data_IF_446794091027
#
_entry.id   IF_446794091027
#
_cell.length_a   1.000
_cell.length_b   1.000
_cell.length_c   1.000
_cell.angle_alpha   90.00
_cell.angle_beta   90.00
_cell.angle_gamma   90.00
#
_symmetry.space_group_name_H-M   'P 1'
#
loop_
_entity.id
_entity.type
_entity.pdbx_description
1 polymer ?
#
# COMPACT_ATOMS: atom_id res chain seq x y z
N UNK A 1 -1.03 -86.31 17.12
CA UNK A 1 -0.30 -84.92 16.43
C UNK A 1 -1.76 -84.06 15.88
N UNK A 2 -1.98 -83.02 16.71
CA UNK A 2 -3.01 -81.69 16.46
C UNK A 2 -1.99 -81.07 16.09
N UNK A 3 -2.40 -80.84 14.28
CA UNK A 3 -1.77 -79.19 13.66
C UNK A 3 -2.66 -78.08 14.38
N UNK A 4 -2.37 -77.29 14.51
CA UNK A 4 -2.45 -75.96 15.22
C UNK A 4 -2.34 -75.28 13.74
N UNK A 5 -3.74 -75.38 13.56
CA UNK A 5 -4.26 -74.22 12.35
C UNK A 5 -3.97 -72.64 12.80
N UNK A 6 -3.56 -71.96 12.39
CA UNK A 6 -3.27 -70.85 12.54
C UNK A 6 -4.84 -70.00 12.44
N UNK A 7 -5.17 -69.09 13.69
CA UNK A 7 -6.90 -68.23 12.69
C UNK A 7 -5.41 -66.95 12.26
N UNK A 8 -6.30 -67.33 10.84
CA UNK A 8 -5.86 -66.19 10.05
C UNK A 8 -7.45 -64.78 10.07
N UNK A 9 -7.38 -64.05 10.97
CA UNK A 9 -8.02 -63.06 11.19
C UNK A 9 -8.37 -62.15 10.34
N UNK A 10 -9.60 -62.15 9.91
CA UNK A 10 -10.31 -61.65 8.76
C UNK A 10 -9.94 -60.54 8.13
N UNK A 11 -9.98 -60.85 6.73
CA UNK A 11 -10.33 -59.75 5.75
C UNK A 11 -9.95 -58.42 6.64
N UNK A 12 -8.97 -57.85 5.55
CA UNK A 12 -8.33 -56.65 5.47
C UNK A 12 -9.74 -56.07 5.34
N UNK A 13 -10.59 -55.08 6.33
CA UNK A 13 -11.45 -53.91 6.49
C UNK A 13 -10.35 -53.26 5.91
N UNK A 14 -9.80 -52.69 4.93
CA UNK A 14 -9.21 -51.01 4.66
C UNK A 14 -10.23 -50.20 5.06
N UNK A 15 -9.48 -49.25 6.41
CA UNK A 15 -10.59 -48.24 6.47
C UNK A 15 -10.98 -47.36 5.68
N UNK A 16 -12.05 -47.99 4.50
CA UNK A 16 -12.59 -46.74 4.15
C UNK A 16 -13.62 -46.25 4.36
N UNK A 17 -13.39 -45.21 5.27
CA UNK A 17 -14.44 -43.97 5.83
C UNK A 17 -13.19 -43.10 5.75
N UNK A 18 -12.73 -42.63 5.20
CA UNK A 18 -11.82 -41.15 5.10
C UNK A 18 -13.52 -40.42 5.84
N UNK A 19 -13.61 -39.83 6.50
CA UNK A 19 -15.07 -39.50 7.10
C UNK A 19 -15.60 -38.13 6.28
N UNK A 20 -16.38 -38.01 5.69
CA UNK A 20 -16.59 -36.45 5.26
C UNK A 20 -15.84 -35.09 5.98
N UNK A 21 -16.32 -35.60 7.19
CA UNK A 21 -15.77 -34.13 8.73
C UNK A 21 -14.36 -33.90 7.99
N UNK A 22 -13.25 -34.92 8.02
CA UNK A 22 -11.82 -34.64 7.35
C UNK A 22 -11.52 -34.17 6.13
N UNK A 23 -12.57 -34.28 5.68
CA UNK A 23 -12.49 -33.66 4.10
C UNK A 23 -12.57 -32.22 4.26
N UNK A 24 -13.61 -32.36 4.83
CA UNK A 24 -14.26 -30.39 5.27
C UNK A 24 -13.42 -29.91 5.90
N UNK A 25 -12.57 -30.58 6.76
CA UNK A 25 -11.83 -29.81 8.18
C UNK A 25 -10.57 -29.29 7.67
N UNK A 26 -9.82 -30.07 6.62
CA UNK A 26 -8.72 -29.95 5.69
C UNK A 26 -8.91 -28.59 4.70
N UNK A 27 -10.12 -29.18 3.99
CA UNK A 27 -10.60 -27.49 3.31
C UNK A 27 -10.88 -25.94 4.21
N UNK A 28 -11.41 -26.27 5.34
CA UNK A 28 -11.62 -25.10 5.88
C UNK A 28 -10.11 -24.34 6.42
N UNK A 29 -9.24 -25.56 6.91
CA UNK A 29 -7.69 -25.23 6.83
C UNK A 29 -7.05 -24.64 5.70
N UNK A 30 -7.51 -24.68 5.24
CA UNK A 30 -6.86 -24.59 3.15
C UNK A 30 -7.07 -23.14 2.77
N UNK A 31 -8.60 -22.89 3.34
CA UNK A 31 -9.53 -21.49 3.21
C UNK A 31 -8.93 -20.68 4.04
N UNK A 32 -8.68 -21.01 5.55
CA UNK A 32 -8.48 -19.84 6.53
C UNK A 32 -6.59 -19.48 5.92
N UNK A 33 -5.79 -20.65 5.66
CA UNK A 33 -4.75 -20.13 5.56
C UNK A 33 -4.33 -19.12 4.63
N UNK A 34 -5.15 -19.78 3.28
CA UNK A 34 -5.25 -18.89 2.06
C UNK A 34 -5.57 -17.27 2.50
N UNK A 35 -7.12 -17.47 3.25
CA UNK A 35 -7.81 -16.14 3.59
C UNK A 35 -6.57 -15.35 4.11
N UNK A 36 -5.43 -15.85 4.91
CA UNK A 36 -4.64 -15.52 5.77
C UNK A 36 -3.36 -14.56 5.15
N UNK A 37 -2.98 -15.22 4.16
CA UNK A 37 -2.23 -15.10 3.15
C UNK A 37 -2.91 -13.99 2.31
N UNK A 38 -3.85 -14.04 1.96
CA UNK A 38 -4.31 -12.67 0.87
C UNK A 38 -4.39 -11.66 2.06
N UNK A 39 -4.78 -11.85 3.27
CA UNK A 39 -4.98 -10.67 4.39
C UNK A 39 -3.59 -10.08 4.61
N UNK A 40 -2.39 -10.76 4.66
CA UNK A 40 -1.03 -10.34 4.66
C UNK A 40 -0.81 -9.72 3.52
N UNK A 41 -1.15 -10.13 2.51
CA UNK A 41 -0.86 -9.44 1.01
C UNK A 41 -1.35 -8.03 1.10
N UNK A 42 -2.95 -7.79 1.27
CA UNK A 42 -3.00 -6.64 1.27
C UNK A 42 -2.81 -5.83 2.17
N UNK A 43 -2.61 -6.27 3.44
CA UNK A 43 -1.81 -5.14 4.87
C UNK A 43 -0.33 -4.68 3.90
N UNK A 44 0.59 -6.11 3.44
CA UNK A 44 1.64 -5.73 2.93
C UNK A 44 1.60 -3.90 1.39
N UNK A 45 0.27 -4.45 0.67
CA UNK A 45 0.26 -3.51 -0.39
C UNK A 45 -0.16 -2.00 -0.05
N UNK A 46 -1.03 -2.48 1.20
CA UNK A 46 -1.44 -0.96 1.97
C UNK A 46 -0.50 -0.16 2.61
N UNK A 47 0.37 -1.15 3.26
CA UNK A 47 1.78 0.06 3.91
C UNK A 47 2.42 0.66 2.46
N UNK A 48 2.66 -0.43 1.19
CA UNK A 48 3.53 -0.02 0.39
C UNK A 48 2.86 1.68 -0.30
N UNK A 49 1.05 1.44 -0.03
CA UNK A 49 0.42 2.83 -0.57
C UNK A 49 0.50 4.30 0.31
N UNK A 50 0.51 4.06 1.41
CA UNK A 50 0.48 4.28 2.54
C UNK A 50 1.87 5.50 2.51
N UNK A 51 2.94 4.34 2.29
CA UNK A 51 4.51 4.69 2.23
C UNK A 51 4.81 6.15 1.25
N UNK A 52 4.02 5.75 -0.11
CA UNK A 52 4.03 6.73 -1.16
C UNK A 52 3.00 7.84 -0.79
N UNK A 53 1.84 7.78 -0.32
CA UNK A 53 1.36 9.23 0.33
C UNK A 53 1.91 9.59 1.01
N UNK A 54 2.60 9.30 2.15
CA UNK A 54 3.61 9.96 3.20
C UNK A 54 4.59 10.77 2.37
N UNK A 55 5.32 9.82 1.43
CA UNK A 55 6.13 10.71 0.53
C UNK A 55 5.69 12.16 0.01
N UNK A 56 4.65 11.52 -0.60
CA UNK A 56 3.97 12.73 -1.84
C UNK A 56 3.73 13.99 -1.11
N UNK A 57 3.36 13.63 0.10
CA UNK A 57 2.52 14.39 1.42
C UNK A 57 3.78 15.58 1.76
N UNK A 58 5.04 14.89 2.07
CA UNK A 58 6.54 15.66 2.38
C UNK A 58 7.01 16.12 2.00
N UNK A 59 6.79 16.04 -0.03
CA UNK A 59 7.10 16.76 -0.91
C UNK A 59 6.15 17.94 -1.22
N UNK A 60 4.61 17.85 -1.29
CA UNK A 60 3.77 18.84 -0.93
C UNK A 60 3.93 19.69 0.17
N UNK A 61 4.11 19.46 1.24
CA UNK A 61 4.66 20.22 2.63
C UNK A 61 5.73 21.46 2.07
N UNK A 62 6.85 20.44 1.95
CA UNK A 62 8.34 21.44 1.43
C UNK A 62 8.14 22.72 0.22
N UNK A 63 7.10 22.08 -1.12
CA UNK A 63 6.70 22.56 -1.64
C UNK A 63 5.92 24.11 -1.42
N UNK A 64 4.73 23.74 -0.75
CA UNK A 64 3.95 24.78 -0.12
C UNK A 64 4.88 25.72 0.94
N UNK A 65 6.00 25.33 1.41
CA UNK A 65 6.58 25.84 2.48
C UNK A 65 7.44 26.96 1.52
N UNK A 66 8.40 26.78 0.24
CA UNK A 66 8.64 27.36 -1.08
C UNK A 66 7.60 28.12 -1.15
N UNK A 67 6.41 28.33 -1.43
CA UNK A 67 5.69 28.92 -2.25
C UNK A 67 5.33 30.09 -0.98
N UNK A 68 5.07 29.67 0.15
CA UNK A 68 4.96 30.69 1.34
C UNK A 68 5.92 31.46 1.81
N UNK A 69 7.08 31.24 1.57
CA UNK A 69 8.61 31.72 1.69
C UNK A 69 8.37 32.73 0.70
N UNK A 70 8.31 32.48 -0.58
CA UNK A 70 7.85 33.98 -1.85
C UNK A 70 7.63 34.67 -1.57
N UNK A 71 6.16 34.48 -1.06
CA UNK A 71 4.86 35.16 -1.42
C UNK A 71 5.05 35.95 0.38
N UNK A 72 5.67 35.89 0.97
CA UNK A 72 6.37 36.86 2.12
C UNK A 72 6.94 37.58 1.84
N UNK A 73 8.28 37.06 0.49
CA UNK A 73 9.12 38.43 -0.11
C UNK A 73 8.35 39.28 -1.18
N UNK A 74 7.66 38.68 -1.88
CA UNK A 74 6.66 39.64 -2.17
C UNK A 74 5.87 40.61 -1.38
N UNK A 75 5.40 39.99 -0.92
CA UNK A 75 4.66 40.74 0.72
C UNK A 75 5.43 42.14 0.52
N UNK A 76 6.60 42.09 1.37
CA UNK A 76 7.65 42.90 1.66
C UNK A 76 8.40 43.78 0.75
N UNK A 77 8.35 43.15 -0.82
CA UNK A 77 9.17 44.48 -1.91
C UNK A 77 7.95 44.92 -2.57
N UNK A 78 6.85 44.18 -2.20
CA UNK A 78 5.33 45.45 -2.67
C UNK A 78 4.88 46.72 -1.73
N UNK A 79 5.79 46.66 -0.18
CA UNK A 79 5.81 47.52 0.00
C UNK A 79 7.10 48.60 0.03
N UNK A 80 8.07 47.91 -0.37
CA UNK A 80 9.35 49.25 -0.88
C UNK A 80 8.76 49.62 -2.09
N UNK A 81 8.37 48.73 -2.79
CA UNK A 81 7.92 48.90 -4.69
C UNK A 81 6.92 48.87 -5.07
N UNK A 82 5.92 49.96 -5.09
CA UNK A 82 4.94 49.61 -5.45
C UNK A 82 4.21 48.97 -6.89
N UNK A 83 5.19 49.79 -7.78
CA UNK A 83 4.84 49.51 -9.35
C UNK A 83 5.56 48.21 -8.97
N UNK A 84 6.05 47.70 -9.01
CA UNK A 84 7.01 46.01 -9.11
C UNK A 84 5.83 45.34 -8.44
N UNK A 85 4.38 45.35 -7.56
CA UNK A 85 3.60 44.48 -7.40
C UNK A 85 2.77 43.23 -8.44
N UNK A 86 2.97 43.85 -9.11
CA UNK A 86 1.60 43.14 -10.09
C UNK A 86 2.45 42.09 -11.11
N UNK A 87 4.27 42.62 -11.87
CA UNK A 87 5.39 41.93 -11.69
C UNK A 87 5.60 40.44 -10.90
N UNK A 88 5.66 40.82 -9.49
CA UNK A 88 6.28 40.15 -8.65
C UNK A 88 5.03 38.92 -8.34
N UNK A 89 3.49 39.22 -8.17
CA UNK A 89 2.48 39.12 -8.47
C UNK A 89 2.12 37.67 -9.63
N UNK A 90 2.62 37.94 -10.73
CA UNK A 90 2.16 36.75 -11.80
C UNK A 90 4.12 36.09 -11.39
N UNK A 91 4.93 36.30 -10.77
CA UNK A 91 6.21 35.66 -10.24
C UNK A 91 5.69 34.48 -9.47
N UNK A 92 5.11 34.96 -8.88
CA UNK A 92 4.89 34.01 -7.45
C UNK A 92 3.13 33.31 -8.01
N UNK A 93 2.69 33.29 -8.96
CA UNK A 93 1.96 32.70 -9.70
C UNK A 93 2.68 31.65 -10.59
N UNK A 94 3.44 32.13 -11.36
CA UNK A 94 4.10 31.41 -12.05
C UNK A 94 5.18 29.91 -11.34
N UNK A 95 6.01 30.47 -9.97
CA UNK A 95 6.23 29.75 -9.00
C UNK A 95 5.78 28.18 -8.60
N UNK A 96 4.64 28.97 -8.22
CA UNK A 96 3.22 27.82 -7.78
C UNK A 96 2.76 27.15 -8.96
N UNK A 97 2.58 27.47 -9.82
CA UNK A 97 2.49 26.81 -11.14
C UNK A 97 3.75 25.32 -11.54
N UNK A 98 4.71 26.33 -11.18
CA UNK A 98 6.53 24.96 -11.95
C UNK A 98 6.17 23.69 -10.33
N UNK A 99 5.83 24.84 -9.11
CA UNK A 99 6.06 23.75 -8.38
C UNK A 99 4.78 22.69 -8.38
N UNK A 100 3.95 23.28 -8.39
CA UNK A 100 2.60 22.05 -8.82
C UNK A 100 3.40 21.09 -9.81
N UNK A 101 3.66 22.02 -11.13
CA UNK A 101 3.96 20.42 -11.79
C UNK A 101 5.34 19.78 -11.79
N UNK A 102 5.93 19.99 -10.79
CA UNK A 102 6.95 18.81 -10.11
C UNK A 102 6.18 18.06 -8.99
N UNK A 103 5.41 18.77 -8.29
CA UNK A 103 4.85 17.32 -7.18
C UNK A 103 3.70 16.71 -8.32
N UNK A 104 2.94 17.04 -9.47
CA UNK A 104 2.93 16.22 -9.87
C UNK A 104 3.77 15.31 -11.37
N UNK A 105 5.13 15.55 -11.63
CA UNK A 105 6.05 14.64 -11.82
C UNK A 105 6.26 13.53 -10.89
N UNK A 106 6.37 14.17 -10.14
CA UNK A 106 6.86 13.29 -8.81
C UNK A 106 5.73 12.17 -8.59
N UNK A 107 4.62 12.55 -8.27
CA UNK A 107 3.51 11.30 -7.72
C UNK A 107 3.63 10.31 -9.03
N UNK A 108 3.40 10.67 -10.61
CA UNK A 108 3.18 10.37 -11.71
C UNK A 108 4.68 9.22 -11.63
N UNK A 109 6.05 9.94 -11.30
CA UNK A 109 7.17 9.08 -11.43
C UNK A 109 6.97 7.87 -9.78
N UNK A 110 6.68 7.68 -8.98
CA UNK A 110 6.33 6.66 -8.10
C UNK A 110 5.17 6.05 -8.67
N UNK A 111 4.48 6.32 -9.57
CA UNK A 111 3.28 5.07 -9.96
C UNK A 111 3.86 4.42 -11.09
N UNK A 112 5.05 4.68 -11.77
CA UNK A 112 5.95 3.10 -12.74
C UNK A 112 7.00 2.49 -12.13
#
# INVERSE_FOLDING_TARGET
MSEIQPYTGGAALAPTSSAPWTSHGRAISRLSASTELATLKATAQAQVEQARLDAIDQVAARGMQGVAMVTQFEQQLAQAVPLAASRLQAIGDMHALQVAMEISSFTRGLGR
#
